data_IF_345680548476
#
_entry.id   IF_345680548476
#
_cell.length_a   1.000
_cell.length_b   1.000
_cell.length_c   1.000
_cell.angle_alpha   90.00
_cell.angle_beta   90.00
_cell.angle_gamma   90.00
#
_symmetry.space_group_name_H-M   'P 1'
#
loop_
_entity.id
_entity.type
_entity.pdbx_description
1 polymer ?
#
# COMPACT_ATOMS: atom_id res chain seq x y z
N UNK A 1 8.19 -22.34 0.52
CA UNK A 1 7.79 -20.85 0.17
C UNK A 1 6.53 -21.30 -0.17
N UNK A 2 5.53 -20.84 0.29
CA UNK A 2 4.13 -21.37 -0.54
C UNK A 2 3.54 -20.04 -1.26
N UNK A 3 3.51 -19.68 -2.48
CA UNK A 3 3.33 -18.19 -2.88
C UNK A 3 1.78 -18.04 -3.02
N UNK A 4 0.79 -17.31 -2.64
CA UNK A 4 -0.23 -16.58 -2.65
C UNK A 4 -0.82 -16.20 -3.84
N UNK A 5 -1.32 -16.89 -4.71
CA UNK A 5 -2.13 -16.10 -6.09
C UNK A 5 -2.83 -14.95 -5.95
N UNK A 6 -2.95 -13.92 -6.32
CA UNK A 6 -3.78 -12.73 -6.74
C UNK A 6 -5.00 -13.52 -6.63
N UNK A 7 -5.50 -14.31 -7.87
CA UNK A 7 -7.15 -14.70 -7.69
C UNK A 7 -7.36 -15.58 -5.94
N UNK A 8 -6.41 -15.74 -5.37
CA UNK A 8 -6.97 -16.80 -4.23
C UNK A 8 -7.85 -16.30 -2.80
N UNK A 9 -9.10 -16.56 -2.72
CA UNK A 9 -9.73 -16.40 -1.88
C UNK A 9 -9.91 -16.00 -0.71
N UNK A 10 -8.79 -15.55 -0.19
CA UNK A 10 -8.06 -14.70 0.67
C UNK A 10 -7.56 -13.17 0.70
N UNK A 11 -7.43 -13.00 -1.00
CA UNK A 11 -7.09 -11.75 -1.12
C UNK A 11 -8.04 -10.74 -1.88
N UNK A 12 -8.67 -9.49 -1.30
CA UNK A 12 -9.54 -9.12 -1.41
C UNK A 12 -9.00 -8.37 -2.37
N UNK A 13 -9.46 -8.05 -4.10
CA UNK A 13 -8.95 -7.26 -4.76
C UNK A 13 -10.32 -6.45 -5.00
N UNK A 14 -10.02 -4.58 -4.76
CA UNK A 14 -10.33 -3.71 -5.12
C UNK A 14 -10.19 -2.74 -6.47
N UNK A 15 -11.11 -2.11 -6.97
CA UNK A 15 -10.67 -1.20 -8.10
C UNK A 15 -9.94 -0.31 -7.81
N UNK A 16 -8.89 0.34 -8.13
CA UNK A 16 -7.90 1.92 -8.15
C UNK A 16 -7.95 2.16 -9.53
N UNK A 17 -7.98 3.58 -9.95
CA UNK A 17 -7.55 4.46 -10.65
C UNK A 17 -5.87 5.10 -10.19
N UNK A 18 -5.11 5.11 -11.57
CA UNK A 18 -3.91 5.93 -11.55
C UNK A 18 -4.79 7.49 -12.08
N UNK A 19 -4.38 8.64 -11.10
CA UNK A 19 -4.41 10.11 -11.42
C UNK A 19 -2.75 10.79 -11.28
N UNK A 20 -2.87 12.02 -12.07
CA UNK A 20 -1.82 12.80 -12.16
C UNK A 20 -2.11 14.01 -10.85
N UNK A 21 -0.81 14.52 -9.82
CA UNK A 21 -1.51 15.33 -9.77
C UNK A 21 -0.85 16.73 -10.33
N UNK A 22 -1.47 18.10 -9.81
CA UNK A 22 -0.60 19.46 -10.27
C UNK A 22 0.46 19.41 -10.89
N UNK A 23 1.84 18.91 -10.29
CA UNK A 23 3.27 18.85 -10.59
C UNK A 23 3.06 17.68 -11.66
N UNK A 24 1.91 16.65 -12.11
CA UNK A 24 2.28 15.46 -13.20
C UNK A 24 3.03 14.31 -12.03
N UNK A 25 2.92 14.11 -10.68
CA UNK A 25 3.61 13.05 -10.49
C UNK A 25 2.22 11.96 -9.99
N UNK A 26 2.32 10.26 -10.31
CA UNK A 26 1.24 9.47 -10.46
C UNK A 26 0.83 9.10 -9.10
N UNK A 27 -0.24 9.20 -8.83
CA UNK A 27 -0.91 8.79 -7.03
C UNK A 27 -2.22 7.62 -7.68
N UNK A 28 -2.09 7.13 -6.63
CA UNK A 28 -3.56 5.74 -6.83
C UNK A 28 -4.57 6.33 -5.93
N UNK A 29 -5.52 6.28 -6.76
CA UNK A 29 -7.12 6.62 -5.71
C UNK A 29 -7.44 5.82 -5.93
N UNK A 30 -8.34 5.33 -4.85
CA UNK A 30 -9.17 4.19 -4.53
C UNK A 30 -10.65 4.81 -3.87
N UNK A 31 -11.55 4.33 -4.65
CA UNK A 31 -12.98 5.25 -4.33
C UNK A 31 -13.54 4.65 -3.26
N UNK A 32 -13.22 3.18 -2.77
CA UNK A 32 -13.78 3.24 -1.62
C UNK A 32 -12.41 2.32 -1.00
N UNK A 33 -12.78 2.78 0.66
CA UNK A 33 -11.24 2.59 1.31
C UNK A 33 -11.67 1.20 1.99
N UNK A 34 -10.17 -0.23 1.48
CA UNK A 34 -9.88 -1.15 1.43
C UNK A 34 -9.78 -1.53 2.82
N UNK A 35 -10.09 -0.52 4.43
CA UNK A 35 -9.42 -0.26 5.28
C UNK A 35 -8.01 -0.51 5.60
N UNK A 36 -7.46 1.18 4.96
CA UNK A 36 -6.34 1.75 4.50
C UNK A 36 -6.32 2.51 5.80
N UNK A 37 -4.67 2.27 6.85
CA UNK A 37 -4.51 3.29 7.94
C UNK A 37 -4.53 4.59 7.66
N UNK A 38 -5.51 5.07 7.23
CA UNK A 38 -5.29 6.33 6.80
C UNK A 38 -5.92 7.62 8.40
N UNK A 39 -4.73 7.46 9.13
CA UNK A 39 -4.57 8.18 10.71
C UNK A 39 -5.43 9.39 10.49
N UNK A 40 -6.22 9.61 11.79
CA UNK A 40 -6.93 11.30 12.09
C UNK A 40 -6.68 10.88 13.64
N UNK A 41 -6.46 9.90 14.32
CA UNK A 41 -6.28 9.60 15.73
C UNK A 41 -4.78 10.03 16.23
N UNK A 42 -4.22 10.82 16.06
CA UNK A 42 -2.49 11.11 16.49
C UNK A 42 -1.77 10.35 17.92
N UNK A 43 -2.34 9.22 18.14
CA UNK A 43 -1.89 8.21 18.91
C UNK A 43 -1.09 7.29 19.33
N UNK A 44 -0.78 6.71 18.16
CA UNK A 44 -0.07 5.38 17.59
C UNK A 44 1.05 5.89 17.05
N UNK A 45 2.14 5.91 17.95
CA UNK A 45 3.58 5.30 17.22
C UNK A 45 3.40 4.37 16.18
N UNK A 46 3.55 4.26 14.91
CA UNK A 46 3.56 3.10 13.60
C UNK A 46 2.90 3.24 12.67
N UNK A 47 1.42 3.65 12.51
CA UNK A 47 0.77 2.11 11.93
C UNK A 47 0.48 3.56 10.55
N UNK A 48 1.15 5.02 10.23
CA UNK A 48 0.56 5.64 9.00
C UNK A 48 1.27 5.11 7.74
N UNK A 49 1.83 4.32 7.89
CA UNK A 49 2.86 3.70 6.29
C UNK A 49 2.45 2.01 6.32
N UNK A 50 1.82 1.59 5.41
CA UNK A 50 1.65 0.31 4.34
C UNK A 50 2.53 -0.52 3.50
N UNK A 51 2.74 -1.12 3.59
CA UNK A 51 3.66 -1.89 2.84
C UNK A 51 2.64 -1.87 1.35
N UNK A 52 3.36 -1.87 -0.04
CA UNK A 52 2.68 -1.81 -1.28
C UNK A 52 3.87 -2.56 -1.73
N UNK A 53 3.50 -4.29 -2.62
CA UNK A 53 3.78 -4.67 -3.26
C UNK A 53 3.59 -4.19 -4.72
N UNK A 54 4.95 -3.44 -5.67
CA UNK A 54 5.35 -3.54 -6.59
C UNK A 54 6.15 -4.32 -7.89
N UNK A 55 5.50 -4.93 -8.82
CA UNK A 55 6.36 -6.21 -9.54
C UNK A 55 7.13 -7.47 -8.56
N UNK A 56 5.95 -7.63 -7.65
CA UNK A 56 6.81 -8.48 -6.84
C UNK A 56 7.73 -8.46 -5.43
N UNK A 57 7.95 -7.07 -5.50
CA UNK A 57 8.68 -5.34 -4.63
C UNK A 57 8.43 -5.52 -3.65
N UNK A 58 8.36 -5.98 -2.31
CA UNK A 58 7.87 -4.77 -0.70
C UNK A 58 8.40 -3.73 -1.22
N UNK A 59 7.28 -2.61 -1.21
CA UNK A 59 7.57 -0.91 -0.83
C UNK A 59 6.83 -0.36 0.16
N UNK A 60 6.96 0.66 0.29
CA UNK A 60 6.03 1.61 1.66
C UNK A 60 5.51 2.57 0.97
N UNK A 61 4.24 3.11 1.51
CA UNK A 61 3.28 3.99 1.29
C UNK A 61 2.51 4.30 2.32
N UNK A 62 2.61 5.79 2.08
CA UNK A 62 1.41 6.79 2.99
C UNK A 62 -0.38 7.09 2.31
N UNK A 63 -0.86 6.01 2.82
CA UNK A 63 -2.48 6.68 2.39
C UNK A 63 -2.97 7.43 3.28
N UNK A 64 -3.55 8.33 2.56
CA UNK A 64 -4.47 9.57 2.70
C UNK A 64 -5.69 9.81 2.49
N UNK A 65 -6.82 10.48 3.37
CA UNK A 65 -7.56 10.44 3.24
C UNK A 65 -8.17 11.40 1.76
N UNK A 66 -8.43 10.86 0.94
CA UNK A 66 -9.20 11.85 -0.35
C UNK A 66 -9.92 13.34 0.17
N UNK A 67 -9.32 14.47 -0.09
CA UNK A 67 -10.43 15.99 -0.11
C UNK A 67 -11.96 15.79 -0.08
N UNK A 68 -11.70 15.10 -1.05
CA UNK A 68 -13.37 15.36 -1.67
C UNK A 68 -14.53 14.30 -1.58
N UNK A 69 -14.24 12.99 -1.05
CA UNK A 69 -14.75 12.41 -1.11
C UNK A 69 -14.65 11.04 0.29
N UNK A 70 -15.36 9.95 0.81
CA UNK A 70 -14.45 9.20 1.63
C UNK A 70 -13.72 8.20 0.93
N UNK A 71 -12.81 8.22 -0.12
CA UNK A 71 -11.38 7.92 -0.93
C UNK A 71 -10.68 7.99 -0.08
N UNK A 72 -9.44 6.85 -0.79
CA UNK A 72 -8.02 6.96 -0.07
C UNK A 72 -7.47 7.35 -1.36
N UNK A 73 -5.87 7.87 -1.24
CA UNK A 73 -5.32 8.39 -2.01
C UNK A 73 -3.75 7.87 -1.45
N UNK A 74 -2.79 7.34 -2.41
CA UNK A 74 -1.76 6.72 -2.15
C UNK A 74 -0.31 7.80 -3.12
N UNK A 75 -0.18 8.59 -2.03
CA UNK A 75 0.42 9.65 -3.22
C UNK A 75 1.54 9.54 -4.06
N UNK A 76 2.52 8.67 -3.48
CA UNK A 76 4.02 7.43 -3.81
C UNK A 76 3.82 6.62 -2.96
N UNK A 77 5.31 5.95 -3.73
CA UNK A 77 5.46 4.46 -3.44
C UNK A 77 7.16 4.36 -3.37
N UNK A 78 7.70 4.09 -2.35
CA UNK A 78 9.00 4.43 -1.95
C UNK A 78 9.53 3.41 -1.25
N UNK A 79 10.98 3.30 -0.97
CA UNK A 79 11.87 2.18 -0.73
C UNK A 79 11.76 2.34 0.73
N UNK A 80 11.54 3.01 1.52
CA UNK A 80 11.99 2.93 2.87
C UNK A 80 10.67 3.56 3.67
N UNK A 81 10.21 3.22 5.12
CA UNK A 81 8.80 3.71 5.41
C UNK A 81 9.12 5.11 5.94
N UNK A 82 10.26 5.95 6.00
CA UNK A 82 10.61 7.10 6.62
C UNK A 82 10.54 8.06 5.17
N UNK A 83 11.17 7.65 4.10
CA UNK A 83 10.58 8.01 3.10
C UNK A 83 9.00 8.19 2.05
N UNK A 84 8.47 6.84 2.32
CA UNK A 84 6.85 7.02 2.62
C UNK A 84 6.34 8.34 3.68
N UNK A 85 6.93 8.70 4.81
CA UNK A 85 6.60 9.74 6.11
C UNK A 85 7.21 10.91 5.49
N UNK A 86 8.16 11.06 5.10
CA UNK A 86 8.60 12.13 4.77
C UNK A 86 9.36 12.16 3.35
N UNK A 87 8.46 12.40 2.23
CA UNK A 87 9.35 11.92 0.76
C UNK A 87 9.93 12.86 0.32
N UNK A 88 10.52 14.17 0.48
CA UNK A 88 11.58 14.85 0.29
C UNK A 88 11.72 14.75 -1.45
N UNK A 89 13.05 14.73 -1.31
CA UNK A 89 13.62 13.86 -2.68
C UNK A 89 13.82 12.74 -2.63
N UNK A 90 12.75 11.92 -2.08
CA UNK A 90 13.14 10.41 -2.25
C UNK A 90 12.35 10.05 -3.69
N UNK A 91 12.68 8.98 -4.18
CA UNK A 91 12.38 8.66 -5.68
C UNK A 91 11.29 7.93 -5.74
N UNK A 92 10.05 8.24 -6.39
CA UNK A 92 8.96 7.64 -6.19
C UNK A 92 8.58 6.36 -7.14
N UNK A 93 8.87 5.29 -6.60
CA UNK A 93 8.95 3.99 -7.64
C UNK A 93 7.14 3.99 -8.15
N UNK A 94 6.67 4.23 -7.82
CA UNK A 94 4.75 4.58 -8.34
C UNK A 94 4.98 4.96 -9.54
N UNK A 95 6.08 5.91 -10.24
CA UNK A 95 6.30 6.52 -11.55
C UNK A 95 6.76 5.65 -12.03
N UNK A 96 8.27 5.06 -11.57
CA UNK A 96 8.66 4.32 -11.88
C UNK A 96 7.99 3.29 -12.48
N UNK A 97 6.88 2.31 -11.92
CA UNK A 97 6.05 1.17 -11.88
C UNK A 97 4.90 1.40 -13.27
N UNK A 98 4.76 2.60 -13.20
CA UNK A 98 3.83 2.78 -14.59
C UNK A 98 4.75 2.96 -15.26
N UNK A 99 5.49 3.64 -15.68
CA UNK A 99 6.32 4.11 -16.88
C UNK A 99 6.76 2.51 -17.75
N UNK A 100 7.44 1.65 -16.46
CA UNK A 100 7.82 0.37 -17.02
C UNK A 100 6.28 -0.91 -17.34
N UNK A 101 5.21 -0.41 -16.80
CA UNK A 101 3.63 -1.24 -17.52
C UNK A 101 3.00 -0.46 -18.13
N UNK A 102 3.32 0.61 -18.79
CA UNK A 102 2.59 1.44 -19.57
C UNK A 102 0.85 1.70 -19.19
N UNK A 103 0.61 1.41 -17.82
CA UNK A 103 -0.38 2.16 -17.45
C UNK A 103 -0.68 3.87 -17.04
N UNK A 104 -1.21 4.27 -17.99
CA UNK A 104 -1.32 6.11 -18.22
C UNK A 104 -1.88 6.64 -17.00
N UNK A 105 -2.02 7.57 -16.20
CA UNK A 105 -2.79 8.66 -15.23
C UNK A 105 -4.35 8.20 -16.04
N UNK A 106 -5.33 8.06 -15.49
CA UNK A 106 -6.39 8.21 -15.53
C UNK A 106 -7.05 6.35 -15.98
N UNK A 107 -5.92 5.66 -15.74
CA UNK A 107 -6.06 4.00 -15.86
C UNK A 107 -6.46 3.27 -14.82
N UNK A 108 -7.34 2.06 -15.24
CA UNK A 108 -7.40 1.42 -13.89
C UNK A 108 -6.75 0.49 -13.43
N UNK A 109 -6.26 0.50 -11.95
CA UNK A 109 -5.00 -0.18 -11.28
C UNK A 109 -6.05 -1.29 -10.40
N UNK A 110 -5.63 -2.61 -10.13
CA UNK A 110 -6.22 -3.34 -8.65
C UNK A 110 -5.23 -3.18 -7.79
N UNK A 111 -5.66 -2.91 -6.50
CA UNK A 111 -5.24 -3.09 -5.24
C UNK A 111 -5.86 -4.44 -4.88
N UNK A 112 -4.65 -5.35 -4.30
CA UNK A 112 -4.79 -6.92 -3.71
C UNK A 112 -4.63 -6.33 -2.04
N UNK A 113 -5.53 -6.63 -1.94
CA UNK A 113 -5.74 -6.89 0.01
C UNK A 113 -5.33 -7.96 0.35
N UNK A 114 -3.61 -7.74 1.27
CA UNK A 114 -3.28 -9.19 1.52
C UNK A 114 -2.96 -9.30 2.94
N UNK A 115 -2.71 -8.40 3.56
CA UNK A 115 -2.90 -7.85 5.12
C UNK A 115 -3.41 -6.58 5.18
N UNK A 116 -5.22 -6.77 5.52
CA UNK A 116 -5.69 -4.91 6.02
C UNK A 116 -4.64 -4.33 7.02
N UNK A 117 -4.49 -3.15 6.71
CA UNK A 117 -3.93 -2.12 7.15
C UNK A 117 -2.45 -2.07 7.48
N UNK A 118 -2.08 -3.36 6.71
CA UNK A 118 -0.54 -3.68 6.96
C UNK A 118 -0.18 -3.98 5.76
N UNK A 119 -0.45 -4.72 4.53
CA UNK A 119 -0.13 -4.98 2.93
C UNK A 119 -0.89 -5.22 2.34
N UNK A 120 -0.53 -4.87 0.92
CA UNK A 120 -1.31 -4.30 -0.28
C UNK A 120 -0.42 -4.94 -1.52
N UNK A 121 -1.07 -5.55 -2.71
CA UNK A 121 0.02 -5.61 -3.35
C UNK A 121 -0.79 -4.57 -4.74
N UNK A 122 0.17 -3.72 -5.51
CA UNK A 122 -0.78 -3.10 -6.89
C UNK A 122 -0.46 -3.66 -8.06
N UNK A 123 -1.27 -3.82 -8.89
CA UNK A 123 -1.00 -4.14 -10.41
C UNK A 123 -2.08 -3.80 -11.45
N UNK A 124 -2.05 -4.11 -12.66
CA UNK A 124 -2.17 -3.50 -13.98
C UNK A 124 -3.45 -4.77 -14.00
N UNK A 125 -4.85 -4.41 -14.58
CA UNK A 125 -5.81 -5.46 -15.35
C UNK A 125 -5.39 -6.54 -15.78
N UNK A 126 -5.47 -7.79 -15.53
CA UNK A 126 -5.24 -8.52 -16.63
C UNK A 126 -3.77 -9.76 -16.71
N UNK A 127 -2.90 -8.77 -15.41
CA UNK A 127 -1.77 -9.49 -15.04
C UNK A 127 -2.32 -10.44 -13.67
N UNK A 128 -1.50 -11.61 -13.53
CA UNK A 128 -1.68 -12.47 -12.40
C UNK A 128 -0.37 -12.55 -11.29
N UNK A 129 -0.69 -12.12 -10.40
CA UNK A 129 0.84 -11.71 -9.59
C UNK A 129 0.80 -13.09 -8.62
N UNK A 130 1.66 -13.80 -8.40
CA UNK A 130 1.84 -14.61 -6.85
C UNK A 130 2.52 -13.93 -5.73
N UNK A 131 1.99 -13.94 -5.17
CA UNK A 131 2.77 -12.76 -3.80
C UNK A 131 3.86 -13.72 -2.83
N UNK A 132 4.53 -13.17 -2.22
CA UNK A 132 5.59 -14.25 -1.56
C UNK A 132 4.48 -13.99 -0.13
N UNK A 133 4.05 -15.29 0.60
CA UNK A 133 2.85 -15.60 2.08
C UNK A 133 4.11 -15.13 2.73
N UNK A 134 4.33 -13.95 3.35
CA UNK A 134 4.79 -13.56 4.44
C UNK A 134 4.13 -13.50 5.54
N UNK A 135 3.09 -14.05 5.31
CA UNK A 135 1.61 -13.57 6.25
C UNK A 135 1.85 -14.19 8.27
N UNK A 136 2.76 -14.53 8.73
CA UNK A 136 2.80 -15.15 9.96
C UNK A 136 4.56 -14.64 10.77
N UNK A 137 5.18 -13.49 10.30
CA UNK A 137 6.01 -12.82 11.51
C UNK A 137 5.88 -12.02 12.12
N UNK A 138 5.03 -10.62 11.77
CA UNK A 138 4.68 -9.43 12.16
C UNK A 138 3.70 -9.19 13.20
N UNK A 139 2.88 -10.23 13.43
CA UNK A 139 1.95 -10.71 14.49
C UNK A 139 2.46 -10.63 16.14
N UNK A 140 4.05 -11.26 15.98
CA UNK A 140 4.47 -11.54 17.09
C UNK A 140 4.99 -9.79 17.75
N UNK A 141 5.13 -8.89 17.08
CA UNK A 141 5.65 -7.79 17.47
C UNK A 141 4.34 -6.53 18.20
N UNK A 142 2.74 -7.28 18.40
CA UNK A 142 1.90 -6.78 19.30
C UNK A 142 1.74 -7.74 20.73
N UNK A 143 2.54 -9.00 20.65
CA UNK A 143 2.92 -9.67 22.04
C UNK A 143 3.80 -9.46 23.26
N UNK A 144 4.74 -8.30 22.41
CA UNK A 144 5.78 -7.66 23.22
C UNK A 144 5.42 -6.09 23.52
N UNK A 145 4.68 -6.22 24.56
CA UNK A 145 3.73 -4.80 25.28
C UNK A 145 3.13 -5.51 26.18
N UNK A 146 3.21 -6.88 26.61
CA UNK A 146 2.54 -7.07 28.03
C UNK A 146 3.67 -7.75 29.43
N UNK A 147 5.07 -7.54 29.10
CA UNK A 147 5.60 -8.32 29.81
C UNK A 147 6.94 -7.18 30.81
N UNK A 148 6.42 -6.12 31.21
CA UNK A 148 7.01 -5.32 31.83
C UNK A 148 5.90 -4.73 33.04
N UNK A 149 5.48 -5.78 33.95
CA UNK A 149 5.08 -5.44 35.10
C UNK A 149 5.58 -6.66 35.94
N UNK A 150 6.97 -7.35 36.48
CA UNK A 150 7.45 -7.81 37.80
C UNK A 150 8.59 -7.64 37.83
N UNK A 151 8.73 -6.57 38.84
CA UNK A 151 10.25 -6.51 39.25
C UNK A 151 10.02 -5.06 40.25
#
# INVERSE_FOLDING_TARGET
MTGLPSDHPSVTTVPARLDADATGRVRVVVERDPEFPTGSDGTGVGADVVRVVLDGTDRYARPRRERAGDGVVVPGVYDAPDAARNPGDATDRLGEWVASNDPGAGDPVLVDVLDPGARYGLRVPGQRVVYDDRQAVDDSLASIARDLDDG
#
